data_IF_799112956322
#
_entry.id   IF_799112956322
#
_cell.length_a   1.000
_cell.length_b   1.000
_cell.length_c   1.000
_cell.angle_alpha   90.00
_cell.angle_beta   90.00
_cell.angle_gamma   90.00
#
_symmetry.space_group_name_H-M   'P 1'
#
loop_
_entity.id
_entity.type
_entity.pdbx_description
1 polymer ?
#
# COMPACT_ATOMS: atom_id res chain seq x y z
N UNK A 1 9.41 -5.99 7.02
CA UNK A 1 10.50 -5.63 7.78
C UNK A 1 10.99 -4.03 7.16
N UNK A 2 11.31 -3.87 5.80
CA UNK A 2 10.93 -2.96 5.16
C UNK A 2 9.78 -1.49 5.09
N UNK A 3 9.12 -1.80 5.32
CA UNK A 3 8.08 -0.49 5.49
C UNK A 3 7.93 -0.18 7.03
N UNK A 4 8.10 -1.27 7.83
CA UNK A 4 8.47 -0.67 9.43
C UNK A 4 9.69 0.28 9.59
N UNK A 5 10.74 -0.04 9.08
CA UNK A 5 12.18 0.92 9.09
C UNK A 5 11.42 2.15 8.39
N UNK A 6 10.90 2.44 6.98
CA UNK A 6 10.73 4.13 6.51
C UNK A 6 9.86 4.33 7.51
N UNK A 7 8.70 3.86 7.42
CA UNK A 7 7.96 4.66 8.69
C UNK A 7 7.61 5.29 9.97
N UNK A 8 8.80 4.35 10.91
CA UNK A 8 10.05 4.74 11.76
C UNK A 8 10.71 6.18 11.47
N UNK A 9 10.94 6.54 10.60
CA UNK A 9 12.36 7.30 10.38
C UNK A 9 11.12 8.61 10.06
N UNK A 10 9.97 8.23 8.86
CA UNK A 10 9.40 9.54 8.76
C UNK A 10 8.12 9.80 9.58
N UNK A 11 7.52 8.97 10.75
CA UNK A 11 6.96 9.18 11.79
C UNK A 11 7.77 9.97 12.76
N UNK A 12 8.84 10.44 12.57
CA UNK A 12 9.42 10.72 14.33
C UNK A 12 9.17 12.27 13.86
N UNK A 13 8.92 12.78 13.29
CA UNK A 13 8.50 14.43 13.22
C UNK A 13 6.83 14.63 13.02
N UNK A 14 6.04 13.30 12.57
CA UNK A 14 4.85 13.67 13.06
C UNK A 14 4.46 14.20 14.34
N UNK A 15 2.93 14.61 14.21
CA UNK A 15 2.59 15.11 15.79
C UNK A 15 2.34 13.63 16.45
N UNK A 16 2.41 13.67 17.79
CA UNK A 16 2.07 12.08 18.58
C UNK A 16 0.94 11.64 18.36
N UNK A 17 -0.22 11.99 18.33
CA UNK A 17 -1.26 11.26 17.40
C UNK A 17 -1.24 10.44 16.60
N UNK A 18 -0.48 10.79 15.48
CA UNK A 18 -0.53 10.31 14.09
C UNK A 18 0.57 9.31 14.61
N UNK A 19 1.36 9.26 15.34
CA UNK A 19 2.89 8.60 15.25
C UNK A 19 2.28 7.13 15.91
N UNK A 20 0.99 7.91 17.11
CA UNK A 20 0.75 6.38 18.09
C UNK A 20 -0.38 5.41 17.01
N UNK A 21 -0.82 6.19 16.54
CA UNK A 21 -1.62 5.71 15.29
C UNK A 21 -1.10 4.54 13.82
N UNK A 22 -0.04 5.17 13.40
CA UNK A 22 0.87 4.67 12.28
C UNK A 22 1.24 3.46 12.48
N UNK A 23 2.21 3.33 13.46
CA UNK A 23 2.97 2.47 13.80
C UNK A 23 2.45 0.96 14.21
N UNK A 24 1.45 0.96 15.24
CA UNK A 24 0.54 -0.45 15.13
C UNK A 24 0.28 -0.92 13.82
N UNK A 25 -0.33 -0.08 12.33
CA UNK A 25 -0.59 0.07 11.44
C UNK A 25 0.24 -1.03 10.54
N UNK A 26 1.18 -0.49 10.29
CA UNK A 26 2.32 -0.73 9.36
C UNK A 26 2.96 -2.80 10.01
N UNK A 27 2.83 -2.68 11.72
CA UNK A 27 3.06 -3.97 12.14
C UNK A 27 1.96 -5.02 11.76
N UNK A 28 1.00 -4.55 11.62
CA UNK A 28 -0.21 -5.60 11.55
C UNK A 28 -0.26 -5.71 9.93
N UNK A 29 0.43 -4.72 8.96
CA UNK A 29 0.46 -4.84 7.40
C UNK A 29 1.12 -5.74 7.10
N UNK A 30 2.62 -5.98 7.75
CA UNK A 30 3.76 -7.21 7.74
C UNK A 30 3.30 -8.58 8.16
N UNK A 31 1.98 -8.57 9.31
CA UNK A 31 1.42 -9.78 9.99
C UNK A 31 0.01 -10.03 8.63
N UNK A 32 -0.13 -8.94 8.02
CA UNK A 32 -1.00 -9.35 6.87
C UNK A 32 -0.73 -9.59 5.73
N UNK A 33 0.56 -9.47 4.72
CA UNK A 33 0.95 -10.34 3.88
C UNK A 33 1.38 -11.25 4.28
N UNK A 34 2.19 -11.70 5.41
CA UNK A 34 3.04 -13.06 5.45
C UNK A 34 1.74 -14.41 5.70
N UNK A 35 0.57 -14.03 5.76
CA UNK A 35 -0.44 -15.25 6.18
C UNK A 35 -0.79 -16.02 4.88
N UNK A 36 -0.47 -17.14 4.57
CA UNK A 36 -0.92 -17.68 3.37
C UNK A 36 -2.47 -18.06 3.16
N UNK A 37 -3.61 -17.55 4.28
CA UNK A 37 -5.07 -18.20 4.13
C UNK A 37 -5.86 -16.59 4.85
N UNK A 38 -7.17 -16.26 4.15
CA UNK A 38 -7.84 -15.52 5.07
C UNK A 38 -8.86 -16.82 5.82
N UNK A 39 -8.32 -15.80 7.00
CA UNK A 39 -9.19 -16.27 8.19
C UNK A 39 -9.62 -14.66 9.11
N UNK A 40 -10.02 -15.71 10.12
CA UNK A 40 -10.78 -13.94 10.61
C UNK A 40 -9.75 -13.06 11.02
N UNK A 41 -8.43 -13.43 12.16
CA UNK A 41 -7.52 -12.52 12.21
C UNK A 41 -7.18 -11.78 11.59
N UNK A 42 -7.10 -12.29 10.07
CA UNK A 42 -6.69 -11.16 8.64
C UNK A 42 -7.84 -10.35 8.21
N UNK A 43 -8.82 -10.46 8.46
CA UNK A 43 -9.82 -9.69 8.10
C UNK A 43 -9.75 -8.37 9.30
N UNK A 44 -9.91 -8.94 10.69
CA UNK A 44 -9.91 -7.84 11.66
C UNK A 44 -8.89 -7.26 11.44
N UNK A 45 -7.63 -7.21 11.39
CA UNK A 45 -6.26 -6.52 11.01
C UNK A 45 -6.42 -5.96 10.13
N UNK A 46 -7.25 -6.40 8.82
CA UNK A 46 -7.30 -5.27 7.65
C UNK A 46 -8.28 -4.21 7.92
N UNK A 47 -9.18 -4.75 8.51
CA UNK A 47 -10.45 -3.68 9.31
C UNK A 47 -9.34 -2.53 10.21
N UNK A 48 -8.69 -3.34 10.40
CA UNK A 48 -7.78 -2.10 12.10
C UNK A 48 -6.96 -1.09 11.00
N UNK A 49 -6.37 -2.05 9.76
CA UNK A 49 -5.28 -0.83 9.12
C UNK A 49 -6.18 0.14 8.49
N UNK A 50 -6.92 -0.15 7.44
CA UNK A 50 -7.93 0.82 7.39
C UNK A 50 -8.51 1.82 7.92
N UNK A 51 -9.52 1.55 9.33
CA UNK A 51 -9.56 2.64 10.39
C UNK A 51 -8.74 3.03 10.80
N UNK A 52 -7.16 2.74 10.98
CA UNK A 52 -6.26 3.72 11.88
C UNK A 52 -5.45 4.60 10.40
N UNK A 53 -5.63 4.04 8.77
CA UNK A 53 -4.83 4.82 7.81
C UNK A 53 -6.15 6.08 7.77
N UNK A 54 -7.75 5.66 8.05
CA UNK A 54 -8.73 6.57 8.02
C UNK A 54 -8.15 7.79 9.07
N UNK A 55 -8.39 7.03 9.78
CA UNK A 55 -8.34 7.84 11.56
C UNK A 55 -7.06 8.90 11.10
N UNK A 56 -5.64 8.66 10.38
CA UNK A 56 -4.49 9.44 10.67
C UNK A 56 -5.24 10.83 9.46
N UNK A 57 -5.85 10.31 8.20
CA UNK A 57 -6.35 11.47 7.47
C UNK A 57 -7.41 11.95 7.80
N UNK A 58 -8.10 11.80 8.74
CA UNK A 58 -8.86 12.46 9.32
C UNK A 58 -8.44 14.33 10.16
N UNK A 59 -7.21 13.72 10.53
CA UNK A 59 -6.12 14.52 11.49
C UNK A 59 -5.33 15.39 10.30
N UNK A 60 -4.96 14.67 9.63
CA UNK A 60 -4.10 15.21 8.74
C UNK A 60 -4.40 14.63 6.90
N UNK A 61 -5.11 15.55 6.11
CA UNK A 61 -5.17 15.42 4.95
C UNK A 61 -3.96 15.03 3.92
N UNK A 62 -2.95 15.82 4.31
CA UNK A 62 -1.69 15.99 3.68
C UNK A 62 -0.88 14.47 3.79
N UNK A 63 -1.27 13.35 4.75
CA UNK A 63 0.20 12.36 5.65
C UNK A 63 -0.06 11.49 4.06
N UNK A 64 0.76 11.45 3.33
CA UNK A 64 0.70 10.38 2.35
C UNK A 64 1.10 9.19 2.41
N UNK A 65 1.60 8.55 3.57
CA UNK A 65 1.78 7.41 3.98
C UNK A 65 1.12 6.82 4.04
N UNK A 66 -0.72 7.52 4.90
CA UNK A 66 -1.46 7.16 5.16
C UNK A 66 -2.51 6.43 3.35
N UNK A 67 -2.52 7.45 2.33
CA UNK A 67 -2.96 7.03 0.88
C UNK A 67 -1.94 5.72 0.81
N UNK A 68 -0.78 5.75 0.94
CA UNK A 68 -0.22 4.60 0.62
C UNK A 68 -0.58 3.48 0.89
N UNK A 69 -0.86 3.24 2.43
CA UNK A 69 -1.31 2.66 3.02
C UNK A 69 -3.02 1.92 2.13
N UNK A 70 -3.91 2.43 2.47
CA UNK A 70 -5.06 2.46 1.84
C UNK A 70 -4.90 2.08 0.46
N UNK A 71 -3.79 2.09 -0.21
CA UNK A 71 -3.69 2.09 -1.92
C UNK A 71 -3.64 0.58 -1.58
N UNK A 72 -2.49 0.01 -1.01
CA UNK A 72 -2.09 -1.22 -0.98
C UNK A 72 -2.80 -1.96 -0.35
N UNK A 73 -3.47 -1.58 0.75
CA UNK A 73 -4.61 -2.67 1.22
C UNK A 73 -5.93 -2.65 0.01
N UNK A 74 -6.72 -1.83 -0.81
CA UNK A 74 -6.77 -2.08 -1.60
C UNK A 74 -6.53 -3.04 -2.68
N UNK A 75 -5.26 -2.97 -2.93
CA UNK A 75 -4.47 -4.02 -4.24
C UNK A 75 -4.72 -5.19 -3.77
N UNK A 76 -4.22 -5.42 -2.35
CA UNK A 76 -3.81 -6.95 -1.62
C UNK A 76 -5.45 -7.82 -1.77
N UNK A 77 -6.07 -6.79 -0.96
CA UNK A 77 -7.69 -7.43 -0.91
C UNK A 77 -8.37 -7.54 -2.44
N UNK A 78 -8.43 -6.60 -3.05
CA UNK A 78 -8.40 -6.92 -4.58
C UNK A 78 -8.18 -8.04 -5.27
N UNK A 79 -6.77 -9.02 -4.88
CA UNK A 79 -6.24 -10.58 -5.59
C UNK A 79 -6.65 -11.15 -4.59
N UNK A 80 -8.13 -11.48 -3.61
CA UNK A 80 -8.87 -12.10 -3.01
C UNK A 80 -10.01 -12.72 -4.04
N UNK A 81 -9.69 -14.19 -4.28
CA UNK A 81 -11.00 -14.67 -4.88
C UNK A 81 -12.61 -14.16 -4.38
N UNK A 82 -13.52 -14.44 -5.36
CA UNK A 82 -15.16 -14.09 -4.97
C UNK A 82 -15.64 -14.67 -3.48
N UNK A 83 -14.95 -15.83 -3.86
CA UNK A 83 -15.24 -16.98 -2.08
C UNK A 83 -15.38 -16.28 -0.95
N UNK A 84 -13.70 -15.59 -0.88
CA UNK A 84 -12.71 -15.20 0.05
C UNK A 84 -13.61 -14.11 0.79
N UNK A 85 -14.01 -13.18 -0.31
CA UNK A 85 -14.48 -12.21 -0.38
C UNK A 85 -16.16 -12.44 0.33
N UNK A 86 -16.71 -13.27 0.14
CA UNK A 86 -18.46 -13.49 0.55
C UNK A 86 -18.59 -13.96 1.76
N UNK A 87 -17.68 -15.06 1.81
CA UNK A 87 -16.77 -15.40 3.34
C UNK A 87 -16.50 -14.31 4.49
N UNK A 88 -15.60 -13.10 4.03
CA UNK A 88 -15.31 -12.36 4.53
C UNK A 88 -16.91 -11.44 4.81
N UNK A 89 -17.73 -11.10 3.88
CA UNK A 89 -18.98 -10.32 4.05
C UNK A 89 -19.59 -11.13 5.10
N UNK A 90 -19.83 -12.82 5.01
CA UNK A 90 -20.75 -13.39 5.47
C UNK A 90 -20.30 -13.54 6.97
N UNK A 91 -19.38 -13.85 7.60
CA UNK A 91 -18.41 -14.15 8.37
C UNK A 91 -17.84 -13.30 9.56
N UNK A 92 -17.22 -12.31 9.13
CA UNK A 92 -16.37 -11.32 9.68
C UNK A 92 -16.93 -10.29 9.89
N UNK A 93 -18.15 -9.24 8.85
CA UNK A 93 -18.77 -8.45 9.13
C UNK A 93 -18.54 -7.36 7.84
N UNK A 94 -17.89 -7.86 6.96
CA UNK A 94 -16.96 -7.32 5.76
C UNK A 94 -16.43 -6.79 5.37
N UNK A 95 -15.98 -5.34 4.77
CA UNK A 95 -14.62 -4.55 4.55
C UNK A 95 -15.46 -2.89 4.32
N UNK A 96 -15.06 -2.02 4.87
CA UNK A 96 -15.31 -0.94 5.21
C UNK A 96 -15.81 0.42 3.84
N UNK A 97 -15.13 -0.56 2.82
CA UNK A 97 -15.26 0.12 1.86
C UNK A 97 -15.46 -0.78 0.62
N UNK A 98 -15.79 -0.53 -0.52
CA UNK A 98 -15.53 -1.20 -1.59
C UNK A 98 -14.39 -1.87 -2.12
N UNK A 99 -14.21 -2.87 -2.70
CA UNK A 99 -12.74 -3.32 -2.76
C UNK A 99 -12.33 -3.09 -4.23
N UNK A 100 -11.73 -2.57 -4.80
CA UNK A 100 -11.43 -2.42 -6.39
C UNK A 100 -9.62 -2.07 -6.56
N UNK A 101 -9.39 -2.44 -7.88
CA UNK A 101 -8.28 -1.74 -8.25
C UNK A 101 -7.94 -0.56 -8.59
N UNK A 102 -9.31 0.32 -8.98
CA UNK A 102 -9.48 1.57 -9.07
C UNK A 102 -9.42 2.23 -8.13
N UNK A 103 -9.84 1.88 -6.97
CA UNK A 103 -9.32 2.60 -5.57
C UNK A 103 -8.02 2.66 -5.31
N UNK A 104 -7.48 1.82 -5.45
CA UNK A 104 -5.90 0.75 -4.99
C UNK A 104 -5.31 2.21 -5.79
N UNK A 105 -5.63 2.57 -7.17
CA UNK A 105 -4.86 3.37 -7.83
C UNK A 105 -4.72 5.36 -7.48
N UNK A 106 -6.19 5.09 -7.36
CA UNK A 106 -6.39 6.59 -7.13
C UNK A 106 -5.39 6.99 -5.24
N UNK A 107 -5.67 6.32 -4.56
CA UNK A 107 -5.01 6.60 -3.35
C UNK A 107 -3.80 6.24 -3.63
N UNK A 108 -3.05 5.38 -4.32
CA UNK A 108 -1.66 5.75 -4.61
C UNK A 108 -0.59 7.27 -4.93
N UNK A 109 -2.17 7.61 -6.61
CA UNK A 109 -2.21 8.88 -7.10
C UNK A 109 -2.14 9.97 -5.81
N UNK A 110 -3.11 9.28 -4.83
CA UNK A 110 -3.05 11.10 -3.58
C UNK A 110 -1.50 10.54 -3.16
N UNK A 111 -1.04 9.71 -2.40
CA UNK A 111 0.04 10.10 -1.80
C UNK A 111 1.09 10.03 -2.65
N UNK A 112 1.13 10.02 -4.29
CA UNK A 112 2.16 10.99 -5.39
C UNK A 112 1.83 12.09 -5.25
N UNK A 113 1.06 13.00 -5.17
CA UNK A 113 0.37 13.77 -4.74
C UNK A 113 1.13 14.58 -3.84
N UNK A 114 1.51 14.61 -2.46
CA UNK A 114 2.08 15.00 -1.69
C UNK A 114 3.16 14.53 -1.36
N UNK A 115 3.65 13.27 -2.06
CA UNK A 115 5.54 12.86 -1.84
C UNK A 115 5.95 12.44 -3.53
N UNK A 116 5.80 13.01 -4.08
CA UNK A 116 5.79 12.71 -5.92
C UNK A 116 7.13 11.73 -5.78
N UNK A 117 7.76 11.75 -5.27
CA UNK A 117 9.54 11.13 -5.40
C UNK A 117 9.97 9.89 -4.71
N UNK A 118 8.40 8.91 -4.14
CA UNK A 118 8.94 8.02 -3.46
C UNK A 118 9.05 6.85 -4.39
N UNK A 119 9.62 6.24 -4.54
CA UNK A 119 10.53 5.18 -5.35
C UNK A 119 9.02 3.87 -4.70
N UNK A 120 9.01 4.09 -3.56
CA UNK A 120 8.09 2.73 -2.72
C UNK A 120 6.33 3.35 -3.36
N UNK A 121 5.76 4.81 -3.27
CA UNK A 121 4.59 4.73 -3.89
C UNK A 121 4.74 4.99 -5.23
N UNK A 122 5.82 4.89 -6.17
CA UNK A 122 5.60 5.02 -7.76
C UNK A 122 5.93 3.02 -7.75
N UNK A 123 6.26 2.55 -6.91
CA UNK A 123 6.06 0.71 -7.08
C UNK A 123 4.51 0.64 -6.50
N UNK A 124 4.59 1.20 -5.69
CA UNK A 124 2.91 0.81 -5.50
C UNK A 124 1.54 1.34 -7.01
N UNK A 125 1.83 2.05 -7.54
CA UNK A 125 1.02 2.95 -8.47
C UNK A 125 1.26 2.18 -9.70
N UNK A 126 2.94 1.66 -9.95
CA UNK A 126 2.81 0.67 -10.89
C UNK A 126 2.25 -0.96 -10.94
N UNK A 127 2.42 -1.34 -9.85
CA UNK A 127 1.31 -2.53 -9.30
C UNK A 127 0.05 -2.46 -9.23
N UNK A 128 -0.57 -1.20 -8.72
CA UNK A 128 -2.23 -1.34 -9.47
C UNK A 128 -2.69 -1.40 -10.73
N UNK A 129 -1.50 -0.61 -11.50
CA UNK A 129 -1.57 -0.01 -13.06
C UNK A 129 -1.57 -1.54 -13.46
N UNK A 130 -0.45 -2.68 -13.73
CA UNK A 130 -0.50 -3.72 -13.67
C UNK A 130 -1.79 -4.51 -13.53
N UNK A 131 -1.93 -4.72 -12.45
CA UNK A 131 -3.10 -5.24 -12.12
C UNK A 131 -4.38 -4.87 -12.82
N UNK A 132 -5.00 -3.53 -13.35
CA UNK A 132 -5.68 -3.13 -14.50
C UNK A 132 -5.12 -3.59 -15.52
N UNK A 133 -4.53 -4.30 -15.98
CA UNK A 133 -3.63 -4.39 -17.30
C UNK A 133 -3.40 -3.24 -18.47
N UNK A 134 -3.05 -2.16 -17.35
CA UNK A 134 -2.23 -0.59 -18.10
C UNK A 134 -0.85 -0.91 -17.90
N UNK A 135 -0.39 -2.28 -18.54
CA UNK A 135 1.06 -2.25 -18.68
C UNK A 135 1.74 -1.13 -19.34
N UNK A 136 1.62 -0.44 -19.97
CA UNK A 136 2.24 0.19 -20.57
C UNK A 136 2.87 1.72 -20.06
N UNK A 137 1.12 1.93 -19.11
CA UNK A 137 1.77 2.83 -18.00
C UNK A 137 2.42 2.37 -16.94
N UNK A 138 2.53 1.25 -16.45
CA UNK A 138 3.10 0.62 -15.46
C UNK A 138 4.71 0.60 -15.52
N UNK A 139 5.34 0.36 -17.01
CA UNK A 139 6.39 0.33 -17.15
C UNK A 139 6.81 1.73 -17.18
N UNK A 140 5.86 3.19 -17.68
CA UNK A 140 6.89 4.41 -17.78
C UNK A 140 7.29 4.92 -15.92
N UNK A 141 5.78 4.79 -15.47
CA UNK A 141 6.02 4.58 -13.76
C UNK A 141 7.07 4.02 -13.52
N UNK A 142 7.56 2.69 -13.74
CA UNK A 142 8.80 1.99 -13.14
C UNK A 142 10.01 2.36 -13.90
N UNK A 143 10.09 2.70 -14.93
CA UNK A 143 11.14 3.68 -15.46
C UNK A 143 11.41 5.09 -14.42
N UNK A 144 10.61 5.84 -13.96
CA UNK A 144 10.81 6.78 -13.54
C UNK A 144 11.35 6.57 -12.52
N UNK A 145 10.79 5.28 -11.42
CA UNK A 145 11.05 4.72 -10.02
C UNK A 145 12.48 4.80 -10.26
N UNK A 146 13.02 3.75 -11.17
CA UNK A 146 13.88 2.97 -11.32
C UNK A 146 15.44 4.44 -11.34
N UNK A 147 14.87 5.32 -12.27
CA UNK A 147 15.78 6.64 -12.19
C UNK A 147 15.84 7.50 -11.69
N UNK A 148 15.16 7.96 -10.21
CA UNK A 148 15.12 8.19 -9.19
C UNK A 148 16.62 8.18 -8.08
N UNK A 149 16.93 9.23 -7.91
CA UNK A 149 18.01 8.74 -6.50
C UNK A 149 17.72 8.23 -5.82
N UNK A 150 18.52 7.45 -4.77
CA UNK A 150 18.68 6.64 -3.52
C UNK A 150 18.22 7.88 -2.67
N UNK A 151 17.35 7.99 -2.02
CA UNK A 151 17.16 9.20 -1.04
C UNK A 151 17.30 8.34 0.58
N UNK A 152 16.29 7.21 0.32
CA UNK A 152 16.31 6.42 1.40
C UNK A 152 16.90 4.68 1.66
N UNK A 153 17.38 4.09 2.96
CA UNK A 153 18.27 3.30 3.03
C UNK A 153 17.88 1.81 2.20
N UNK A 154 16.23 1.70 2.18
CA UNK A 154 15.81 0.41 1.25
C UNK A 154 15.44 0.87 -0.35
N UNK A 155 15.74 2.12 -0.79
CA UNK A 155 15.63 2.65 -2.47
C UNK A 155 16.71 2.11 -3.12
N UNK A 156 17.22 1.12 -3.23
CA UNK A 156 18.34 -0.18 -3.30
C UNK A 156 17.58 -1.49 -3.91
N UNK A 157 16.88 -1.83 -2.45
CA UNK A 157 16.12 -2.61 -2.78
C UNK A 157 14.59 -2.47 -3.69
N UNK A 158 13.96 -1.33 -3.36
CA UNK A 158 13.00 -1.39 -4.09
C UNK A 158 12.95 -0.75 -5.72
N UNK A 159 14.28 -0.10 -5.50
CA UNK A 159 14.49 -0.58 -7.42
C UNK A 159 14.88 -1.71 -7.68
N UNK A 160 15.05 -2.74 -7.63
CA UNK A 160 15.17 -4.20 -7.40
C UNK A 160 14.08 -4.56 -7.41
N UNK A 161 13.25 -4.52 -6.86
CA UNK A 161 11.64 -4.63 -7.03
C UNK A 161 10.95 -4.05 -8.35
N UNK A 162 11.16 -2.82 -8.43
CA UNK A 162 10.73 -2.36 -9.95
C UNK A 162 11.53 -2.71 -11.12
N UNK A 163 13.00 -3.01 -10.79
CA UNK A 163 13.44 -3.73 -12.15
C UNK A 163 12.76 -5.54 -12.27
N UNK A 164 12.75 -6.06 -11.01
CA UNK A 164 11.69 -7.41 -11.54
C UNK A 164 10.63 -7.14 -12.18
N UNK A 165 9.73 -6.67 -11.53
CA UNK A 165 8.25 -5.65 -11.81
C UNK A 165 8.27 -5.57 -13.64
N UNK A 166 8.78 -4.95 -14.20
CA UNK A 166 9.23 -4.21 -15.56
C UNK A 166 9.56 -5.74 -16.02
N UNK A 167 10.39 -6.49 -15.81
CA UNK A 167 10.85 -7.70 -16.19
C UNK A 167 9.94 -8.45 -16.77
N UNK A 168 9.36 -8.36 -15.78
CA UNK A 168 7.49 -9.76 -16.24
C UNK A 168 6.62 -8.92 -16.86
N UNK A 169 6.84 -7.56 -16.93
CA UNK A 169 5.29 -7.08 -17.80
C UNK A 169 6.02 -6.75 -19.21
N UNK A 170 7.29 -6.92 -19.38
CA UNK A 170 7.89 -6.54 -21.34
C UNK A 170 8.08 -7.59 -21.58
N UNK A 171 7.65 -8.85 -21.56
CA UNK A 171 7.46 -9.79 -21.89
C UNK A 171 6.32 -10.55 -22.97
#
# INVERSE_FOLDING_TARGET
>A
MIVHEYMRKNLSNSPLPIRRLAWPTLSLWDYFTEQPRVGREKVENAQTIHEQATQILKGDTTFAEAYFVLGKWQLELSQLNWFELTACNLFFGGFPEEISLENSLSYFEQALRYKSNSILFLFGQASALHALDQDKKAIEILHRAIALPQAEPDDATRKERCKKLLLRISR
#
